data_IF_683040320253
#
_entry.id   IF_683040320253
#
_cell.length_a   1.000
_cell.length_b   1.000
_cell.length_c   1.000
_cell.angle_alpha   90.00
_cell.angle_beta   90.00
_cell.angle_gamma   90.00
#
_symmetry.space_group_name_H-M   'P 1'
#
loop_
_entity.id
_entity.type
_entity.pdbx_description
1 polymer ?
#
# COMPACT_ATOMS: atom_id res chain seq x y z
N UNK A 1 -11.35 -4.77 -4.26
CA UNK A 1 -11.90 -4.26 -5.32
C UNK A 1 -13.52 -3.65 -4.69
N UNK A 2 -14.08 -2.60 -5.69
CA UNK A 2 -15.35 -1.86 -5.71
C UNK A 2 -15.32 -0.67 -6.21
N UNK A 3 -16.29 -0.01 -6.46
CA UNK A 3 -16.77 0.81 -7.47
C UNK A 3 -16.20 2.29 -6.07
N UNK A 4 -16.39 3.50 -6.67
CA UNK A 4 -16.07 4.57 -5.94
C UNK A 4 -17.37 4.59 -5.36
N UNK A 5 -17.19 5.15 -3.71
CA UNK A 5 -18.21 5.07 -2.75
C UNK A 5 -18.35 3.84 -1.93
N UNK A 6 -17.77 2.61 -2.30
CA UNK A 6 -18.32 1.52 -1.88
C UNK A 6 -17.19 1.12 -0.38
N UNK A 7 -16.80 2.22 0.01
CA UNK A 7 -16.21 2.45 1.70
C UNK A 7 -14.33 1.61 1.70
N UNK A 8 -13.90 1.50 0.58
CA UNK A 8 -12.69 1.05 0.62
C UNK A 8 -11.53 2.13 1.09
N UNK A 9 -11.20 3.29 0.84
CA UNK A 9 -10.60 3.91 1.82
C UNK A 9 -11.31 4.24 3.06
N UNK A 10 -12.18 3.92 3.42
CA UNK A 10 -12.52 3.90 4.60
C UNK A 10 -12.77 2.86 5.67
N UNK A 11 -12.43 1.68 5.00
CA UNK A 11 -11.60 0.29 5.18
C UNK A 11 -9.91 0.57 5.84
N UNK A 12 -9.24 1.10 4.65
CA UNK A 12 -8.20 1.19 5.20
C UNK A 12 -7.59 2.44 5.86
N UNK A 13 -8.54 2.94 6.29
CA UNK A 13 -8.39 4.34 7.56
C UNK A 13 -8.25 3.81 8.66
N UNK A 14 -9.41 2.79 9.09
CA UNK A 14 -9.17 1.89 10.17
C UNK A 14 -8.61 0.91 10.60
N UNK A 15 -8.12 0.23 9.27
CA UNK A 15 -6.93 -0.70 9.62
C UNK A 15 -5.30 0.18 9.78
N UNK A 16 -5.18 1.30 9.44
CA UNK A 16 -3.90 2.16 9.39
C UNK A 16 -4.47 3.13 10.93
N UNK A 17 -5.32 2.92 11.36
CA UNK A 17 -5.25 3.41 12.71
C UNK A 17 -6.03 5.24 12.96
N UNK A 18 -6.08 6.09 11.22
CA UNK A 18 -6.92 6.96 10.84
C UNK A 18 -8.06 7.10 11.51
N UNK A 19 -8.92 6.17 11.30
CA UNK A 19 -10.47 6.54 11.99
C UNK A 19 -10.54 4.49 13.23
N UNK A 20 -11.07 5.27 14.09
CA UNK A 20 -11.76 4.22 14.98
C UNK A 20 -13.37 3.19 14.53
N UNK A 21 -13.30 2.10 14.79
CA UNK A 21 -14.28 1.20 14.36
C UNK A 21 -15.34 1.96 15.15
N UNK A 22 -16.46 1.76 14.66
CA UNK A 22 -17.83 2.32 15.43
C UNK A 22 -18.29 0.94 16.05
N UNK A 23 -18.17 -0.54 15.62
CA UNK A 23 -18.39 -1.38 15.70
C UNK A 23 -17.62 -2.38 15.65
N UNK A 24 -17.72 -4.09 16.23
CA UNK A 24 -16.94 -4.76 15.23
C UNK A 24 -15.52 -5.00 16.08
N UNK A 25 -14.88 -6.09 15.70
CA UNK A 25 -13.29 -6.37 16.23
C UNK A 25 -12.31 -6.01 15.04
N UNK A 26 -10.98 -5.76 15.70
CA UNK A 26 -9.93 -5.87 14.28
C UNK A 26 -8.86 -7.18 15.21
N UNK A 27 -8.87 -7.92 13.89
CA UNK A 27 -7.51 -8.59 14.61
C UNK A 27 -6.34 -8.74 13.23
N UNK A 28 -5.53 -8.86 14.12
CA UNK A 28 -4.09 -9.04 13.17
C UNK A 28 -3.10 -9.97 13.41
N UNK A 29 -2.43 -10.79 13.00
CA UNK A 29 -1.65 -12.01 13.25
C UNK A 29 -2.40 -13.32 14.26
N UNK A 30 -3.58 -13.17 14.49
CA UNK A 30 -4.87 -14.31 15.00
C UNK A 30 -5.21 -13.63 16.38
N UNK A 31 -4.72 -12.11 16.86
CA UNK A 31 -4.87 -11.54 18.16
C UNK A 31 -5.91 -10.43 18.08
N UNK A 32 -6.89 -10.32 17.98
CA UNK A 32 -7.98 -8.97 19.01
C UNK A 32 -7.06 -7.60 19.40
N UNK A 33 -7.07 -7.02 18.44
CA UNK A 33 -5.92 -5.15 18.47
C UNK A 33 -6.75 -4.42 18.41
N UNK A 34 -6.87 -3.35 19.09
CA UNK A 34 -7.19 -1.79 19.79
C UNK A 34 -6.84 -0.91 18.73
N UNK A 35 -6.46 -0.56 17.87
CA UNK A 35 -5.50 0.77 16.66
C UNK A 35 -6.32 1.45 17.20
N UNK A 36 -5.16 2.77 17.88
CA UNK A 36 -6.18 3.88 18.32
C UNK A 36 -5.43 5.21 17.57
N UNK A 37 -4.08 4.74 16.59
CA UNK A 37 -3.41 5.79 16.11
C UNK A 37 -2.17 5.25 15.08
N UNK A 38 -2.59 6.10 13.48
CA UNK A 38 -1.53 5.98 12.59
C UNK A 38 -0.05 5.15 13.42
N UNK A 39 0.30 5.89 14.57
CA UNK A 39 1.48 5.57 14.95
C UNK A 39 1.86 4.43 15.55
N UNK A 40 0.60 3.96 16.46
CA UNK A 40 0.46 2.32 16.90
C UNK A 40 0.37 1.30 15.51
N UNK A 41 -0.35 1.64 14.70
CA UNK A 41 -0.65 0.92 13.65
C UNK A 41 0.17 0.42 13.10
N UNK A 42 1.63 1.45 12.51
CA UNK A 42 3.04 1.07 12.54
C UNK A 42 3.68 0.39 13.32
N UNK A 43 3.94 1.30 14.54
CA UNK A 43 4.17 0.00 15.65
C UNK A 43 3.86 -1.68 15.32
N UNK A 44 2.67 -2.12 14.96
CA UNK A 44 2.25 -3.67 15.31
C UNK A 44 2.80 -3.82 13.73
N UNK A 45 3.44 -3.52 12.70
CA UNK A 45 3.96 -3.41 11.25
C UNK A 45 3.14 -3.37 10.47
N UNK A 46 2.13 -2.69 10.42
CA UNK A 46 0.77 -2.22 9.33
C UNK A 46 1.58 -0.61 8.85
N UNK A 47 2.11 -0.61 7.41
CA UNK A 47 2.21 0.59 6.45
C UNK A 47 1.00 0.49 5.81
N UNK A 48 0.96 2.02 5.40
CA UNK A 48 0.31 2.20 4.38
C UNK A 48 1.16 3.12 3.15
N UNK A 49 0.30 2.89 2.03
CA UNK A 49 1.01 3.84 1.23
C UNK A 49 -0.10 4.09 -0.02
N UNK A 50 -0.41 5.26 0.25
CA UNK A 50 -2.01 6.12 -0.05
C UNK A 50 -1.81 6.47 -1.53
N UNK A 51 -2.90 6.78 -1.89
CA UNK A 51 -2.82 7.08 -3.29
C UNK A 51 -2.20 8.35 -3.53
N UNK A 52 -2.76 9.50 -2.57
CA UNK A 52 -1.64 10.77 -2.10
C UNK A 52 -0.10 10.21 -1.49
N UNK A 53 0.76 9.84 -2.38
CA UNK A 53 1.76 9.20 -2.21
C UNK A 53 2.67 9.91 -0.68
N UNK A 54 2.10 10.85 0.32
CA UNK A 54 2.76 11.55 1.91
C UNK A 54 3.74 11.96 1.59
N UNK A 55 4.02 12.33 0.47
CA UNK A 55 5.35 12.77 0.22
C UNK A 55 5.74 14.28 -0.06
N UNK A 56 6.64 15.01 0.56
CA UNK A 56 6.69 16.29 0.98
C UNK A 56 7.65 16.80 -0.54
N UNK A 57 7.23 17.56 -1.61
CA UNK A 57 7.68 18.05 -2.91
C UNK A 57 9.17 18.63 -2.72
N UNK A 58 8.86 19.42 -1.69
CA UNK A 58 10.16 20.32 -1.46
C UNK A 58 11.39 20.36 -0.60
N UNK A 59 10.90 18.60 0.10
CA UNK A 59 12.13 18.33 0.98
C UNK A 59 12.72 17.22 -0.01
N UNK A 60 13.98 16.65 0.53
CA UNK A 60 15.12 15.58 0.30
C UNK A 60 14.28 13.97 0.00
N UNK A 61 14.78 13.39 -0.37
CA UNK A 61 14.28 12.21 -0.65
C UNK A 61 14.54 11.50 0.93
N UNK A 62 15.68 11.65 1.66
CA UNK A 62 15.65 10.87 2.69
C UNK A 62 15.27 11.77 3.89
N UNK A 63 14.74 12.54 3.79
CA UNK A 63 13.49 13.67 4.94
C UNK A 63 12.49 12.71 4.75
N UNK A 64 12.15 12.73 3.57
CA UNK A 64 10.91 12.27 3.00
C UNK A 64 10.84 10.40 3.32
N UNK A 65 12.05 9.49 3.28
CA UNK A 65 11.69 8.43 4.04
C UNK A 65 11.88 8.27 5.25
N UNK A 66 12.31 9.07 6.01
CA UNK A 66 11.96 9.33 7.44
C UNK A 66 11.01 9.67 8.20
N UNK A 67 10.41 10.71 7.55
CA UNK A 67 9.55 11.88 8.39
C UNK A 67 8.62 10.55 9.39
N UNK A 68 8.24 11.21 10.55
CA UNK A 68 7.73 11.19 11.64
C UNK A 68 8.19 9.80 12.27
N UNK A 69 9.33 9.74 11.90
CA UNK A 69 10.44 7.91 12.32
C UNK A 69 11.84 8.56 11.92
N UNK A 70 12.21 9.62 12.53
CA UNK A 70 13.69 10.01 12.35
C UNK A 70 14.44 9.14 13.02
N UNK A 71 15.66 8.98 12.73
CA UNK A 71 16.65 7.88 13.11
C UNK A 71 17.23 9.50 14.26
N UNK A 72 17.59 9.26 15.90
CA UNK A 72 18.27 9.77 16.39
C UNK A 72 18.91 9.01 16.87
N UNK A 73 20.29 10.02 17.54
CA UNK A 73 21.39 9.66 18.77
C UNK A 73 21.16 9.47 19.90
N UNK A 74 22.05 9.14 20.86
CA UNK A 74 21.87 8.91 22.32
C UNK A 74 20.96 10.07 22.99
N UNK A 75 21.28 11.39 22.33
CA UNK A 75 20.69 12.56 23.01
C UNK A 75 19.17 12.87 22.82
N UNK A 76 18.41 12.56 21.51
CA UNK A 76 17.25 12.88 21.06
C UNK A 76 17.09 13.59 19.69
N UNK A 77 18.70 13.98 19.40
CA UNK A 77 18.86 14.64 18.47
C UNK A 77 18.34 13.80 17.02
N UNK A 78 18.16 14.66 16.18
CA UNK A 78 18.11 13.89 14.27
C UNK A 78 19.62 13.72 14.15
N UNK A 79 19.90 11.89 13.82
CA UNK A 79 20.95 11.54 13.06
C UNK A 79 21.08 11.86 11.93
N UNK A 80 21.61 12.66 11.28
CA UNK A 80 21.06 13.08 9.43
C UNK A 80 22.16 12.21 9.33
N UNK A 81 23.17 11.91 9.38
CA UNK A 81 24.86 11.07 8.90
C UNK A 81 24.01 9.57 8.74
N UNK A 82 23.05 9.18 9.87
CA UNK A 82 22.94 7.78 9.56
C UNK A 82 21.61 7.68 8.31
N UNK A 83 20.44 8.59 8.84
CA UNK A 83 19.65 8.95 8.03
C UNK A 83 19.69 8.72 6.79
N UNK A 84 20.90 9.80 6.12
CA UNK A 84 21.16 10.03 5.11
C UNK A 84 22.05 8.30 4.06
N UNK A 85 22.38 7.28 5.24
CA UNK A 85 23.31 6.29 4.44
C UNK A 85 22.14 5.43 4.47
N UNK A 86 21.60 5.22 5.54
CA UNK A 86 19.98 4.30 5.22
C UNK A 86 19.73 4.79 4.25
N UNK A 87 19.03 5.96 4.22
CA UNK A 87 18.24 6.19 2.41
C UNK A 87 19.17 5.87 1.46
N UNK A 88 20.20 5.53 1.70
CA UNK A 88 21.27 5.32 0.34
C UNK A 88 20.89 3.97 0.26
N UNK A 89 21.03 3.20 1.15
CA UNK A 89 20.66 1.52 0.76
C UNK A 89 19.17 1.27 0.63
N UNK A 90 17.98 2.32 0.68
CA UNK A 90 16.98 2.14 0.53
C UNK A 90 17.00 2.36 -1.05
N UNK A 91 17.35 3.56 -1.64
CA UNK A 91 17.72 3.62 -2.94
C UNK A 91 17.97 2.71 -3.69
N UNK A 92 19.18 1.92 -3.02
CA UNK A 92 19.85 0.67 -4.29
C UNK A 92 18.86 -0.31 -3.83
N UNK A 93 18.75 -0.96 -2.74
CA UNK A 93 18.15 -2.12 -2.51
C UNK A 93 16.50 -2.50 -2.96
N UNK A 94 15.83 -1.17 -2.66
CA UNK A 94 14.60 -0.88 -2.76
C UNK A 94 13.77 -0.44 -4.17
N UNK A 95 14.58 0.68 -4.59
CA UNK A 95 13.72 1.32 -5.63
C UNK A 95 14.68 1.25 -7.15
N UNK A 96 15.99 0.38 -7.10
CA UNK A 96 15.97 0.58 -7.84
C UNK A 96 16.29 1.56 -8.90
N UNK A 97 16.31 2.85 -8.62
CA UNK A 97 16.79 3.73 -9.85
C UNK A 97 17.67 3.75 -10.68
N UNK A 98 17.30 3.48 -11.50
CA UNK A 98 18.04 3.39 -12.84
C UNK A 98 18.55 4.60 -13.41
N UNK A 99 18.78 5.83 -12.29
CA UNK A 99 18.97 7.00 -12.86
C UNK A 99 19.89 7.33 -12.18
N UNK A 100 21.92 7.68 -12.36
CA UNK A 100 22.73 7.94 -11.72
C UNK A 100 22.53 9.64 -11.22
N UNK A 101 21.63 9.97 -11.85
CA UNK A 101 21.31 11.95 -11.17
C UNK A 101 20.85 11.78 -10.16
N UNK A 102 19.92 10.36 -9.57
CA UNK A 102 18.83 10.75 -8.25
C UNK A 102 20.18 10.22 -7.23
N UNK A 103 20.01 11.17 -6.03
CA UNK A 103 20.50 10.98 -4.76
C UNK A 103 19.28 11.46 -3.25
N UNK A 104 20.40 10.63 -2.49
CA UNK A 104 19.70 11.12 -1.35
C UNK A 104 18.96 12.52 -1.13
N UNK A 105 19.87 13.48 -1.83
CA UNK A 105 19.61 15.02 -1.14
C UNK A 105 18.88 15.21 -2.71
N UNK A 106 18.55 14.77 -3.62
CA UNK A 106 17.36 14.87 -4.35
C UNK A 106 16.37 15.57 -3.98
N UNK A 107 15.67 16.85 -4.24
CA UNK A 107 13.98 16.97 -3.99
C UNK A 107 13.26 15.97 -4.65
N UNK A 108 12.13 15.51 -3.63
CA UNK A 108 10.71 14.87 -4.44
C UNK A 108 10.32 15.21 -5.76
N UNK A 109 10.05 16.85 -5.93
CA UNK A 109 9.58 17.42 -6.75
C UNK A 109 10.38 17.28 -8.13
N UNK A 110 11.47 16.92 -8.17
CA UNK A 110 12.08 16.53 -9.04
C UNK A 110 11.86 15.32 -9.89
N UNK A 111 11.29 14.25 -9.27
CA UNK A 111 11.04 13.10 -9.52
C UNK A 111 9.71 12.63 -10.30
N UNK A 112 10.19 11.14 -10.93
CA UNK A 112 8.74 11.03 -12.09
C UNK A 112 7.86 10.35 -10.99
N UNK A 113 6.75 10.18 -11.09
CA UNK A 113 5.62 9.43 -10.88
C UNK A 113 6.21 8.19 -10.36
N UNK A 114 7.09 7.23 -11.14
CA UNK A 114 7.04 6.24 -10.66
C UNK A 114 8.66 6.06 -9.64
N UNK A 115 9.23 7.26 -9.87
CA UNK A 115 10.06 7.00 -8.79
C UNK A 115 9.51 7.30 -7.27
N UNK A 116 8.84 8.49 -7.36
CA UNK A 116 8.17 9.20 -6.16
C UNK A 116 7.40 7.48 -5.84
N UNK A 117 6.99 6.72 -6.37
CA UNK A 117 6.31 5.42 -6.35
C UNK A 117 7.20 4.34 -5.35
N UNK A 118 8.50 4.47 -6.24
CA UNK A 118 9.14 3.70 -5.30
C UNK A 118 9.77 4.27 -4.29
N UNK A 119 9.85 5.47 -4.05
CA UNK A 119 10.25 6.14 -2.20
C UNK A 119 9.53 5.47 -1.64
N UNK A 120 8.04 5.28 -2.03
CA UNK A 120 6.98 4.93 -1.07
C UNK A 120 7.06 3.63 -0.24
N UNK A 121 7.76 2.82 -1.72
CA UNK A 121 7.60 1.35 -1.26
C UNK A 121 8.76 1.21 -0.42
N UNK A 122 10.04 1.77 -1.07
CA UNK A 122 10.95 1.71 -0.71
C UNK A 122 11.01 2.05 1.50
N UNK A 123 10.75 3.31 1.87
CA UNK A 123 9.89 3.58 3.14
C UNK A 123 9.18 2.28 3.61
N UNK A 124 8.03 1.49 3.02
CA UNK A 124 7.50 0.73 3.92
C UNK A 124 8.27 -0.93 4.04
N UNK A 125 8.99 -1.37 2.95
CA UNK A 125 9.99 -1.84 3.21
C UNK A 125 11.05 -2.20 4.63
N UNK A 126 11.55 -0.70 4.22
CA UNK A 126 12.76 -0.59 4.95
C UNK A 126 12.03 -0.73 6.71
N UNK A 127 11.06 -0.08 6.91
CA UNK A 127 10.32 -0.59 8.70
C UNK A 127 9.96 -1.77 8.75
N UNK A 128 9.97 -2.32 8.11
CA UNK A 128 10.39 -4.09 8.50
C UNK A 128 8.46 -4.29 8.60
N UNK A 129 7.59 -4.07 7.83
CA UNK A 129 6.21 -4.26 7.98
C UNK A 129 5.81 -5.54 7.49
N UNK A 130 4.57 -5.68 8.57
CA UNK A 130 4.62 -7.23 7.79
C UNK A 130 3.38 -7.22 6.76
N UNK A 131 2.45 -6.36 6.81
CA UNK A 131 1.34 -5.51 6.13
C UNK A 131 1.09 -4.51 5.73
N UNK A 132 1.39 -4.15 3.95
CA UNK A 132 1.62 -3.11 3.16
C UNK A 132 0.13 -3.33 2.72
N UNK A 133 -0.43 -1.86 3.02
CA UNK A 133 -1.88 -1.39 2.58
C UNK A 133 -1.78 -0.87 1.11
N UNK A 134 -1.87 -0.63 0.01
CA UNK A 134 -1.30 -0.07 -0.82
C UNK A 134 -3.13 0.54 -1.51
N UNK A 135 -3.11 1.87 -1.60
CA UNK A 135 -3.98 2.65 -2.15
C UNK A 135 -3.75 2.87 -3.69
N UNK A 136 -4.47 2.21 -4.57
CA UNK A 136 -4.56 2.62 -5.62
C UNK A 136 -2.90 2.55 -6.68
N UNK A 137 -1.81 2.28 -5.96
CA UNK A 137 -0.71 1.98 -6.06
C UNK A 137 -0.16 2.12 -7.83
N UNK A 138 -0.82 2.20 -8.78
CA UNK A 138 -0.98 2.29 -10.08
C UNK A 138 -1.31 3.37 -10.94
N UNK A 139 -1.89 3.97 -10.16
CA UNK A 139 -3.02 5.36 -10.38
C UNK A 139 -1.68 6.23 -11.30
N UNK A 140 -1.92 6.67 -12.44
CA UNK A 140 -0.91 7.92 -13.26
C UNK A 140 0.13 6.86 -13.27
N UNK A 141 0.55 5.78 -13.41
CA UNK A 141 1.83 5.07 -13.45
C UNK A 141 1.57 4.88 -15.37
N UNK A 142 2.68 4.94 -15.99
CA UNK A 142 3.41 4.44 -17.03
C UNK A 142 2.90 2.47 -16.99
N UNK A 143 3.03 1.85 -17.93
CA UNK A 143 3.27 0.33 -17.91
C UNK A 143 4.14 0.02 -17.39
N UNK A 144 5.21 0.23 -17.79
CA UNK A 144 6.34 -0.21 -17.39
C UNK A 144 6.85 0.03 -15.70
N UNK A 145 6.13 1.10 -15.20
CA UNK A 145 6.03 1.21 -14.08
C UNK A 145 4.95 0.96 -13.03
N UNK A 146 4.13 0.18 -13.51
CA UNK A 146 2.80 -0.83 -13.09
C UNK A 146 3.63 -1.51 -13.14
N UNK A 147 4.10 -2.54 -14.13
CA UNK A 147 4.74 -3.81 -14.15
C UNK A 147 5.49 -3.51 -12.84
N UNK A 148 6.43 -2.54 -12.70
CA UNK A 148 7.08 -2.78 -11.48
C UNK A 148 6.62 -2.83 -9.79
N UNK A 149 5.21 -2.21 -9.84
CA UNK A 149 4.27 -2.18 -8.55
C UNK A 149 3.95 -3.68 -8.71
N UNK A 150 3.34 -4.21 -9.69
CA UNK A 150 3.11 -5.33 -9.44
C UNK A 150 4.11 -6.58 -9.12
N UNK A 151 5.04 -6.51 -9.66
CA UNK A 151 6.09 -7.29 -9.32
C UNK A 151 6.56 -6.74 -8.23
N UNK A 152 6.70 -5.63 -7.16
CA UNK A 152 6.74 -5.64 -5.73
C UNK A 152 5.67 -6.16 -5.03
N UNK A 153 4.17 -5.91 -5.40
CA UNK A 153 3.33 -6.94 -4.51
C UNK A 153 3.15 -8.56 -4.53
N UNK A 154 4.21 -8.61 -5.87
CA UNK A 154 3.90 -10.25 -5.71
C UNK A 154 5.40 -11.07 -5.00
N UNK A 155 6.35 -9.88 -5.08
CA UNK A 155 7.47 -10.29 -4.08
C UNK A 155 7.44 -10.31 -3.04
N UNK A 156 6.53 -9.93 -2.28
CA UNK A 156 6.08 -9.68 -0.21
C UNK A 156 5.80 -10.79 -0.04
N UNK A 157 5.14 -11.73 -0.97
CA UNK A 157 5.34 -12.73 -0.09
C UNK A 157 6.46 -13.65 -0.14
N UNK A 158 7.19 -14.01 -0.78
CA UNK A 158 8.62 -14.50 -0.76
C UNK A 158 9.27 -14.01 0.35
N UNK A 159 8.96 -12.62 0.96
CA UNK A 159 9.42 -11.85 2.44
C UNK A 159 8.47 -12.91 3.48
N UNK A 160 7.31 -12.99 3.28
CA UNK A 160 6.86 -13.28 4.24
C UNK A 160 5.97 -12.58 4.40
N UNK A 161 6.04 -11.78 3.65
CA UNK A 161 4.97 -10.09 3.97
C UNK A 161 3.45 -10.35 3.61
N UNK A 162 2.60 -9.62 4.11
CA UNK A 162 1.33 -9.55 3.35
C UNK A 162 0.98 -8.17 2.66
N UNK A 163 0.06 -8.23 1.71
CA UNK A 163 -0.61 -7.10 1.38
C UNK A 163 -1.87 -6.63 1.05
N UNK A 164 -2.52 -5.68 1.04
CA UNK A 164 -3.76 -5.44 1.04
C UNK A 164 -3.95 -4.17 -0.28
N UNK A 165 -4.15 -4.61 -1.66
CA UNK A 165 -4.09 -4.13 -3.09
C UNK A 165 -5.25 -3.42 -3.20
N UNK A 166 -5.72 -2.49 -3.01
CA UNK A 166 -6.59 -1.85 -3.69
C UNK A 166 -6.61 -0.87 -5.42
N UNK A 167 -7.02 -1.54 -6.07
CA UNK A 167 -6.96 -0.48 -7.41
C UNK A 167 -8.39 -0.76 -8.18
N UNK A 168 -8.79 0.35 -9.22
CA UNK A 168 -10.05 -0.33 -9.90
C UNK A 168 -9.35 -0.94 -10.83
N UNK A 169 -7.96 -0.98 -11.55
CA UNK A 169 -7.75 -2.24 -12.59
C UNK A 169 -7.76 -3.49 -12.12
N UNK A 170 -9.08 -3.84 -12.95
CA UNK A 170 -8.94 -5.60 -11.92
C UNK A 170 -8.18 -6.61 -12.68
N UNK A 171 -7.54 -6.01 -13.86
CA UNK A 171 -6.14 -6.85 -14.65
C UNK A 171 -5.15 -6.56 -14.31
N UNK A 172 -4.65 -5.69 -13.57
CA UNK A 172 -3.63 -5.18 -12.46
C UNK A 172 -4.18 -6.14 -10.82
N UNK A 173 -5.76 -6.43 -10.38
CA UNK A 173 -5.50 -6.75 -9.25
C UNK A 173 -5.65 -8.12 -9.48
N UNK A 174 -6.01 -8.96 -9.97
CA UNK A 174 -5.91 -10.29 -10.67
C UNK A 174 -4.72 -11.00 -10.81
N UNK A 175 -3.81 -9.98 -11.44
CA UNK A 175 -2.84 -10.40 -11.57
C UNK A 175 -1.61 -10.18 -10.28
N UNK A 176 -2.33 -9.96 -8.98
CA UNK A 176 -1.21 -9.63 -8.55
C UNK A 176 -1.74 -10.20 -6.60
N UNK A 177 -2.74 -10.37 -7.07
CA UNK A 177 -3.85 -10.99 -5.31
C UNK A 177 -4.14 -12.48 -5.40
N UNK A 178 -3.95 -13.07 -4.55
CA UNK A 178 -4.28 -14.46 -4.31
C UNK A 178 -6.12 -14.20 -3.36
N UNK A 179 -6.40 -13.77 -3.13
CA UNK A 179 -7.85 -13.74 -2.49
C UNK A 179 -8.69 -12.12 -2.94
N UNK A 180 -9.83 -11.97 -3.57
CA UNK A 180 -10.61 -11.16 -3.74
C UNK A 180 -11.46 -11.06 -3.09
N UNK A 181 -11.32 -9.25 -2.30
CA UNK A 181 -13.00 -8.89 -1.83
C UNK A 181 -13.79 -7.85 -2.00
N UNK A 182 -14.79 -7.96 -2.40
CA UNK A 182 -15.66 -7.14 -3.49
C UNK A 182 -16.60 -6.04 -2.37
N UNK A 183 -16.46 -4.79 -2.13
CA UNK A 183 -17.12 -4.32 -1.42
C UNK A 183 -18.00 -3.46 -2.35
N UNK A 184 -19.20 -2.98 -1.64
CA UNK A 184 -20.31 -2.46 -2.43
C UNK A 184 -20.91 -1.62 -0.56
N UNK A 185 -21.13 -0.58 -1.21
CA UNK A 185 -21.81 0.60 -0.29
C UNK A 185 -21.84 -0.14 1.03
N UNK A 186 -20.14 -0.08 2.10
CA UNK A 186 -19.85 -0.54 2.96
C UNK A 186 -20.13 -2.01 3.29
N UNK A 187 -20.42 -2.62 2.84
CA UNK A 187 -20.86 -4.22 2.61
C UNK A 187 -19.62 -5.04 2.07
N UNK A 188 -19.25 -6.08 2.31
CA UNK A 188 -18.77 -7.19 1.49
C UNK A 188 -19.73 -7.87 0.51
N UNK A 189 -19.93 -7.51 -0.39
CA UNK A 189 -20.93 -8.29 -1.92
C UNK A 189 -20.05 -9.41 -2.22
N UNK A 190 -19.12 -10.27 -1.76
CA UNK A 190 -18.43 -11.01 -2.54
C UNK A 190 -16.83 -11.34 -1.82
N UNK A 191 -16.39 -12.57 -1.64
CA UNK A 191 -15.06 -13.06 -1.33
C UNK A 191 -15.13 -14.23 -2.15
N UNK A 192 -13.64 -14.23 -2.85
CA UNK A 192 -13.06 -15.01 -3.74
C UNK A 192 -11.61 -15.47 -3.82
N UNK A 193 -11.46 -16.82 -3.59
CA UNK A 193 -10.00 -16.97 -3.62
C UNK A 193 -9.46 -17.16 -5.62
N UNK A 194 -8.03 -17.15 -5.77
CA UNK A 194 -8.12 -16.61 -7.30
C UNK A 194 -8.06 -17.85 -7.99
N UNK A 195 -7.97 -19.24 -7.35
CA UNK A 195 -8.36 -20.75 -7.57
C UNK A 195 -9.62 -20.73 -7.75
N UNK A 196 -10.69 -20.06 -7.60
CA UNK A 196 -11.91 -19.99 -7.58
C UNK A 196 -12.91 -19.52 -8.63
N UNK A 197 -11.82 -18.49 -9.45
CA UNK A 197 -12.53 -17.58 -10.31
C UNK A 197 -11.61 -17.21 -11.01
N UNK A 198 -11.89 -17.20 -12.43
CA UNK A 198 -11.28 -16.55 -13.43
C UNK A 198 -11.63 -14.99 -13.54
N UNK A 199 -10.29 -14.40 -14.12
CA UNK A 199 -10.33 -12.96 -14.53
C UNK A 199 -11.94 -12.68 -14.96
N UNK A 200 -12.15 -13.53 -16.04
CA UNK A 200 -13.51 -12.80 -16.58
C UNK A 200 -14.56 -12.91 -15.92
N UNK A 201 -14.74 -14.18 -15.46
CA UNK A 201 -15.59 -14.08 -13.85
C UNK A 201 -16.04 -13.24 -13.07
N UNK A 202 -14.70 -12.79 -12.76
CA UNK A 202 -14.63 -11.65 -11.06
C UNK A 202 -15.17 -10.58 -12.34
N UNK A 203 -14.75 -9.95 -13.35
CA UNK A 203 -15.29 -9.00 -13.81
C UNK A 203 -16.81 -8.87 -14.51
N UNK A 204 -17.47 -10.25 -14.71
CA UNK A 204 -18.90 -10.31 -14.72
C UNK A 204 -19.36 -9.82 -13.51
N UNK A 205 -18.85 -10.51 -11.99
CA UNK A 205 -19.38 -9.98 -10.97
C UNK A 205 -19.46 -8.44 -10.70
N UNK A 206 -18.48 -7.92 -10.83
CA UNK A 206 -18.29 -6.31 -10.70
C UNK A 206 -19.42 -6.13 -11.43
N UNK A 207 -19.34 -6.35 -12.74
CA UNK A 207 -20.92 -5.64 -13.55
C UNK A 207 -22.10 -6.18 -13.43
N UNK A 208 -22.72 -7.21 -12.84
CA UNK A 208 -23.80 -7.79 -12.19
C UNK A 208 -24.07 -6.82 -10.86
N UNK A 209 -22.82 -6.29 -9.77
CA UNK A 209 -23.29 -5.99 -8.56
C UNK A 209 -23.27 -4.47 -8.97
N UNK A 210 -22.88 -3.55 -10.28
CA UNK A 210 -23.13 -2.48 -10.22
C UNK A 210 -24.37 -2.25 -10.84
N UNK A 211 -25.22 -3.40 -11.66
CA UNK A 211 -26.23 -3.53 -12.64
C UNK A 211 -27.64 -3.99 -11.23
N UNK A 212 -27.44 -4.55 -10.34
CA UNK A 212 -28.40 -5.23 -10.01
C UNK A 212 -28.25 -4.96 -8.03
N UNK A 213 -27.53 -4.25 -7.73
CA UNK A 213 -27.04 -4.31 -6.29
C UNK A 213 -26.61 -5.62 -5.40
N UNK A 214 -26.38 -6.85 -6.36
CA UNK A 214 -26.61 -8.45 -5.92
C UNK A 214 -25.72 -9.33 -6.55
N UNK A 215 -24.61 -9.61 -5.94
CA UNK A 215 -24.02 -10.55 -6.83
C UNK A 215 -24.61 -12.41 -6.62
N UNK A 216 -25.12 -12.85 -8.33
CA UNK A 216 -25.49 -13.99 -7.81
C UNK A 216 -24.57 -14.97 -7.74
N UNK A 217 -24.80 -15.82 -6.35
CA UNK A 217 -24.05 -16.96 -6.48
C UNK A 217 -25.02 -18.14 -7.18
N UNK A 218 -23.93 -18.17 -7.88
CA UNK A 218 -24.36 -19.54 -8.72
C UNK A 218 -24.30 -20.59 -7.83
N UNK A 219 -25.65 -21.65 -7.98
CA UNK A 219 -25.77 -23.04 -7.26
C UNK A 219 -25.15 -23.80 -8.11
#
# INVERSE_FOLDING_TARGET
IGDNGAGKSTLIKVITGVHKPSSGQVYFKGNEVVIKSVAQSRKMGIEAVYQERALCDQQELWRNIFAGREITNALGFIDIKKQRKEAEKILRDYIGFTSKAITVDSTIMGLSGGEKQGVAFGRSLYFDSDLIVLDEPTMGLSIQETEKVLNFVKGLKKENKSAIFIDHNIIHVYGAADRFIILDRGEVAGEFNKNEISRDELVKKMIQLHESGKIKVND
#
